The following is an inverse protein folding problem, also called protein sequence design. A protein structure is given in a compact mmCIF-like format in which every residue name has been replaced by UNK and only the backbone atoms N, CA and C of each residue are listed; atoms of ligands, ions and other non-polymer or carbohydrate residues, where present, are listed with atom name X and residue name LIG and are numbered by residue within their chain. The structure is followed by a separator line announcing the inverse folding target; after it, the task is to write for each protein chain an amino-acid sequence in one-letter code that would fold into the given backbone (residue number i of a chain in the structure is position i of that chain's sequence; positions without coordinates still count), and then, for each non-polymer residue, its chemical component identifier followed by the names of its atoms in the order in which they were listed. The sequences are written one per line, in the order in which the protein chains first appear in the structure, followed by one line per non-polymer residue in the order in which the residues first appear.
data_IF_709640011708
#
_entry.id   IF_709640011708
#
_cell.length_a   1.000
_cell.length_b   1.000
_cell.length_c   1.000
_cell.angle_alpha   90.00
_cell.angle_beta   90.00
_cell.angle_gamma   90.00
#
_symmetry.space_group_name_H-M   'P 1'
#
loop_
_entity.id
_entity.type
_entity.pdbx_description
1 polymer ?
#
# COMPACT_ATOMS: atom_id res chain seq x y z
N UNK A 1 -20.91 6.66 4.48
CA UNK A 1 -19.80 6.55 3.92
C UNK A 1 -20.68 5.47 2.57
N UNK A 2 -19.86 6.23 1.29
CA UNK A 2 -19.91 5.14 0.14
C UNK A 2 -19.21 3.60 0.17
N UNK A 3 -19.96 2.85 -0.70
CA UNK A 3 -19.00 1.57 -0.79
C UNK A 3 -17.76 1.71 -1.13
N UNK A 4 -17.57 2.70 -2.05
CA UNK A 4 -15.95 3.11 -2.44
C UNK A 4 -15.23 3.55 -1.41
N UNK A 5 -15.90 4.87 -0.83
CA UNK A 5 -14.92 5.29 0.23
C UNK A 5 -14.76 4.17 1.67
N UNK A 6 -15.24 3.32 2.05
CA UNK A 6 -15.28 2.31 2.53
C UNK A 6 -14.03 1.04 2.60
N UNK A 7 -13.87 1.48 1.40
CA UNK A 7 -13.06 0.00 1.01
C UNK A 7 -11.70 1.28 0.65
N UNK A 8 -11.34 2.41 0.10
CA UNK A 8 -10.33 2.49 0.36
C UNK A 8 -9.63 3.24 1.72
N UNK A 9 -10.63 3.47 2.78
CA UNK A 9 -10.83 3.75 4.25
C UNK A 9 -9.80 1.96 4.51
N UNK A 10 -10.56 0.90 4.50
CA UNK A 10 -10.25 -0.08 5.12
C UNK A 10 -8.97 -0.53 4.46
N UNK A 11 -8.28 -0.48 3.27
CA UNK A 11 -7.09 -0.64 2.45
C UNK A 11 -6.07 0.62 2.91
N UNK A 12 -6.22 2.03 3.12
CA UNK A 12 -5.50 2.41 3.85
C UNK A 12 -5.10 2.38 5.08
N UNK A 13 -5.92 1.73 6.12
CA UNK A 13 -5.70 1.30 7.19
C UNK A 13 -4.94 -0.05 7.45
N UNK A 14 -4.98 -0.78 6.85
CA UNK A 14 -4.03 -2.06 6.61
C UNK A 14 -2.60 -1.65 6.00
N UNK A 15 -2.48 -0.42 5.16
CA UNK A 15 -1.14 -0.35 4.60
C UNK A 15 -0.48 0.84 5.99
N UNK A 16 -1.49 1.59 6.91
CA UNK A 16 -0.90 2.53 7.83
C UNK A 16 -0.83 1.14 9.01
N UNK A 17 -0.88 0.22 9.01
CA UNK A 17 -0.97 -0.76 10.25
C UNK A 17 0.54 -1.50 9.84
N UNK A 18 0.66 -1.94 8.32
CA UNK A 18 1.92 -2.85 7.97
C UNK A 18 3.05 -1.91 7.61
N UNK A 19 2.63 -0.25 7.71
CA UNK A 19 4.21 1.06 7.61
C UNK A 19 4.66 0.95 9.08
N UNK A 20 3.67 0.83 10.18
CA UNK A 20 3.57 0.95 11.82
C UNK A 20 4.63 -0.35 12.35
N UNK A 21 4.36 -1.65 11.73
CA UNK A 21 4.80 -2.81 12.12
C UNK A 21 6.18 -3.15 11.27
N UNK A 22 6.54 -2.42 10.33
CA UNK A 22 7.86 -2.30 9.57
C UNK A 22 8.59 -0.69 10.30
N UNK A 23 8.25 -0.18 11.21
CA UNK A 23 8.77 1.00 11.78
C UNK A 23 9.78 0.32 12.95
N UNK A 24 8.66 -0.23 13.88
CA UNK A 24 9.10 -0.87 14.87
C UNK A 24 9.96 -1.85 14.85
N UNK A 25 10.31 -2.49 13.26
CA UNK A 25 11.14 -3.66 13.27
C UNK A 25 10.59 -5.07 13.77
N UNK A 26 8.99 -5.37 13.58
CA UNK A 26 8.15 -6.33 14.34
C UNK A 26 7.73 -7.30 13.32
N UNK A 27 8.16 -7.29 12.62
CA UNK A 27 7.86 -8.11 11.30
C UNK A 27 9.14 -8.80 10.63
N UNK A 28 9.28 -10.31 10.48
CA UNK A 28 10.11 -10.84 9.31
C UNK A 28 9.92 -10.64 8.15
N UNK A 29 10.88 -11.01 7.20
CA UNK A 29 10.35 -10.46 5.88
C UNK A 29 9.42 -11.39 5.13
N UNK A 30 9.52 -12.69 5.73
CA UNK A 30 8.46 -13.74 5.46
C UNK A 30 6.77 -13.08 5.59
N UNK A 31 6.90 -12.41 6.92
CA UNK A 31 5.52 -11.99 7.39
C UNK A 31 5.28 -10.56 6.49
N UNK A 32 6.10 -9.96 6.38
CA UNK A 32 6.19 -8.45 5.45
C UNK A 32 5.53 -8.72 3.96
N UNK A 33 6.04 -10.34 3.37
CA UNK A 33 5.81 -10.72 2.18
C UNK A 33 4.50 -11.18 2.02
N UNK A 34 3.78 -12.12 3.12
CA UNK A 34 2.31 -12.70 3.58
C UNK A 34 1.81 -11.23 3.36
N UNK A 35 1.99 -10.18 4.32
CA UNK A 35 0.73 -9.25 4.51
C UNK A 35 1.01 -8.36 3.04
N UNK A 36 2.09 -8.42 2.10
CA UNK A 36 1.92 -7.65 1.11
C UNK A 36 0.43 -8.57 -0.08
N UNK A 37 0.83 -9.82 -0.04
CA UNK A 37 -0.03 -10.39 -0.97
C UNK A 37 -1.63 -10.48 -0.76
N UNK A 38 -1.94 -10.04 1.13
CA UNK A 38 -3.01 -9.99 1.18
C UNK A 38 -3.98 -8.04 0.62
N UNK A 39 -2.64 -7.64 0.52
CA UNK A 39 -2.89 -6.11 0.08
C UNK A 39 -3.39 -6.10 -1.08
N UNK A 40 -2.22 -7.00 -2.03
CA UNK A 40 -2.77 -6.95 -3.14
C UNK A 40 -3.54 -7.63 -3.76
N UNK A 41 -4.11 -8.55 -3.16
CA UNK A 41 -5.46 -9.23 -3.09
C UNK A 41 -6.66 -8.58 -2.81
N UNK A 42 -6.68 -7.72 -1.81
CA UNK A 42 -7.86 -6.60 -1.10
C UNK A 42 -8.05 -5.36 -2.34
N UNK A 43 -6.67 -5.15 -2.92
CA UNK A 43 -7.13 -3.80 -3.96
C UNK A 43 -7.51 -4.80 -5.19
N UNK A 44 -7.20 -6.27 -5.84
CA UNK A 44 -7.41 -7.08 -6.83
C UNK A 44 -9.35 -7.08 -6.82
N UNK A 45 -9.43 -7.33 -5.72
CA UNK A 45 -10.77 -7.78 -5.21
C UNK A 45 -12.04 -7.03 -5.03
N UNK A 46 -11.34 -6.04 -4.44
CA UNK A 46 -12.26 -5.00 -3.10
C UNK A 46 -12.25 -3.92 -3.64
N UNK A 47 -11.34 -3.29 -4.99
CA UNK A 47 -11.24 -1.64 -5.01
C UNK A 47 -10.81 -2.04 -6.82
N UNK A 48 -10.42 -2.65 -7.39
CA UNK A 48 -10.45 -2.33 -9.03
C UNK A 48 -11.86 -2.93 -9.43
N UNK A 49 -12.74 -3.70 -8.64
CA UNK A 49 -13.82 -3.91 -9.27
C UNK A 49 -14.89 -2.93 -9.38
N UNK A 50 -14.74 -1.53 -8.53
CA UNK A 50 -15.41 -0.48 -8.16
C UNK A 50 -16.04 0.01 -9.30
N UNK A 51 -16.66 0.41 -10.29
CA UNK A 51 -17.28 1.54 -11.29
C UNK A 51 -16.71 2.60 -10.98
N UNK A 52 -16.20 3.05 -12.12
CA UNK A 52 -15.40 4.55 -11.69
C UNK A 52 -15.44 5.53 -12.82
N UNK A 53 -16.37 6.56 -12.95
CA UNK A 53 -15.98 7.44 -13.91
C UNK A 53 -14.60 8.52 -13.80
N UNK A 54 -14.49 8.38 -12.74
CA UNK A 54 -13.48 9.92 -12.11
C UNK A 54 -12.18 9.51 -12.35
N UNK A 55 -12.02 10.52 -12.96
CA UNK A 55 -10.46 10.64 -13.39
C UNK A 55 -9.33 10.58 -12.51
N UNK A 56 -9.28 10.74 -11.42
CA UNK A 56 -8.62 11.28 -10.26
C UNK A 56 -8.63 9.70 -9.13
N UNK A 57 -9.73 9.34 -9.07
CA UNK A 57 -9.51 7.92 -8.42
C UNK A 57 -8.72 6.74 -10.24
N UNK A 58 -9.35 6.69 -11.21
CA UNK A 58 -9.08 6.31 -12.31
C UNK A 58 -7.13 5.95 -12.14
N UNK A 59 -6.86 7.08 -12.14
CA UNK A 59 -5.24 7.85 -11.77
C UNK A 59 -4.47 6.78 -10.51
N UNK A 60 -5.26 7.18 -9.47
CA UNK A 60 -4.89 6.63 -8.36
C UNK A 60 -4.87 4.95 -8.15
N UNK A 61 -6.23 4.27 -8.79
CA UNK A 61 -6.03 3.29 -9.02
C UNK A 61 -5.05 2.55 -9.63
N UNK A 62 -4.47 3.01 -10.86
CA UNK A 62 -3.34 2.48 -11.45
C UNK A 62 -2.30 2.49 -10.99
N UNK A 63 -1.86 4.20 -9.94
CA UNK A 63 -0.32 4.48 -9.54
C UNK A 63 -0.44 3.71 -8.36
N UNK A 64 -2.11 3.20 -7.45
CA UNK A 64 -0.97 1.98 -6.45
C UNK A 64 -1.34 0.54 -6.69
N UNK A 65 -1.65 -0.12 -8.28
CA UNK A 65 -1.28 -0.91 -8.61
C UNK A 65 0.28 -1.08 -9.25
N UNK A 66 1.16 -0.03 -9.33
CA UNK A 66 2.17 -0.02 -9.90
C UNK A 66 2.57 -0.03 -8.68
N UNK A 67 2.78 1.04 -7.43
CA UNK A 67 3.16 1.15 -6.08
C UNK A 67 3.31 -0.47 -5.58
N UNK A 68 2.24 -1.40 -5.57
CA UNK A 68 1.77 -2.00 -5.35
C UNK A 68 2.86 -3.61 -5.46
N UNK A 69 3.32 -3.69 -7.10
CA UNK A 69 4.46 -4.37 -7.40
C UNK A 69 5.51 -3.57 -7.41
N UNK A 70 5.90 -2.76 -7.07
CA UNK A 70 7.25 -1.81 -6.43
C UNK A 70 7.33 -2.22 -5.41
N UNK A 71 6.79 -2.32 -4.35
CA UNK A 71 6.80 -2.85 -2.99
C UNK A 71 7.31 -4.59 -2.90
N UNK A 72 6.61 -5.29 -4.05
CA UNK A 72 7.37 -6.41 -3.82
C UNK A 72 8.62 -6.49 -4.58
N UNK A 73 9.30 -5.86 -5.05
CA UNK A 73 10.28 -5.99 -5.76
C UNK A 73 11.47 -5.14 -4.39
N UNK A 74 11.04 -3.99 -3.56
CA UNK A 74 11.47 -3.46 -1.99
C UNK A 74 11.67 -5.08 -1.42
N UNK A 75 10.53 -5.55 -0.99
CA UNK A 75 10.85 -6.77 -0.09
C UNK A 75 11.62 -7.75 -0.86
N UNK A 76 11.81 -8.12 -1.76
CA UNK A 76 12.73 -9.36 -2.55
C UNK A 76 13.96 -8.64 -2.07
N UNK A 77 14.28 -7.50 -2.61
CA UNK A 77 15.89 -6.81 -1.96
C UNK A 77 15.97 -6.56 -0.71
N UNK A 78 14.88 -6.09 -0.16
CA UNK A 78 15.32 -6.70 2.14
C UNK A 78 15.30 -8.34 2.18
N UNK A 79 15.38 -9.08 1.37
CA UNK A 79 15.66 -10.52 1.70
C UNK A 79 16.91 -10.70 1.47
N UNK A 80 17.24 -10.13 0.51
CA UNK A 80 18.99 -10.26 0.23
C UNK A 80 19.78 -9.76 0.78
N UNK A 81 19.21 -8.52 1.32
CA UNK A 81 20.13 -8.09 2.43
C UNK A 81 20.91 -8.43 3.49
N UNK A 82 22.22 -8.61 3.75
CA UNK A 82 22.88 -8.92 5.04
C UNK A 82 23.71 -7.85 5.45
N UNK A 83 23.87 -6.76 5.24
CA UNK A 83 23.94 -5.59 5.78
C UNK A 83 23.26 -4.73 6.79
N UNK A 84 23.47 -4.21 7.89
CA UNK A 84 22.68 -3.39 8.92
C UNK A 84 22.28 -2.59 8.53
N UNK A 85 23.32 -1.94 7.65
CA UNK A 85 23.00 -0.18 7.04
C UNK A 85 21.97 -0.59 5.79
N UNK A 86 22.59 -1.43 5.06
CA UNK A 86 21.31 -1.99 4.05
C UNK A 86 20.11 -2.60 4.04
N UNK A 87 19.89 -3.18 5.02
CA UNK A 87 18.55 -3.28 5.54
C UNK A 87 17.93 -2.38 6.35
N UNK A 88 18.21 -1.46 6.99
CA UNK A 88 17.69 -0.36 8.01
C UNK A 88 17.30 0.73 5.81
N UNK A 89 17.64 0.58 5.38
CA UNK A 89 17.84 1.76 3.84
C UNK A 89 16.77 1.08 3.14
N UNK A 90 16.56 -0.86 3.29
CA UNK A 90 15.59 -1.44 2.28
C UNK A 90 13.94 -1.61 3.46
N UNK A 91 14.01 -0.78 4.94
CA UNK A 91 12.90 -0.77 5.57
C UNK A 91 12.48 0.83 5.25
N UNK A 92 13.21 1.48 5.34
CA UNK A 92 12.82 2.73 4.92
C UNK A 92 12.08 3.33 3.75
N UNK A 93 12.45 2.32 2.50
CA UNK A 93 12.19 2.47 1.43
C UNK A 93 10.80 2.18 0.97
N UNK A 94 10.63 0.68 1.96
CA UNK A 94 9.21 0.36 2.15
C UNK A 94 7.99 1.65 2.82
N UNK A 95 8.68 1.78 4.16
CA UNK A 95 7.45 2.29 4.80
C UNK A 95 7.78 3.89 3.92
N UNK A 96 8.54 4.65 3.16
CA UNK A 96 8.06 5.66 2.06
C UNK A 96 6.79 5.19 1.33
N UNK A 97 6.82 4.20 0.64
CA UNK A 97 6.41 3.42 -0.13
C UNK A 97 5.10 3.32 0.10
N UNK A 98 5.00 2.80 1.68
CA UNK A 98 3.23 2.61 2.37
C UNK A 98 3.10 3.69 2.87
N UNK A 99 3.73 4.80 3.26
CA UNK A 99 3.14 6.12 3.07
C UNK A 99 2.53 6.72 2.04
N UNK A 100 3.31 6.34 0.75
CA UNK A 100 2.71 7.17 -0.57
C UNK A 100 1.21 6.55 -0.91
N UNK A 101 1.41 5.13 -1.23
CA UNK A 101 0.11 4.30 -0.91
C UNK A 101 -1.09 4.91 -0.14
N UNK A 102 -0.73 5.10 1.17
CA UNK A 102 -2.19 5.52 2.04
C UNK A 102 -2.19 7.12 1.82
N UNK A 103 -1.45 8.01 1.29
CA UNK A 103 -1.55 9.22 0.31
C UNK A 103 -2.89 9.33 -0.80
N UNK A 104 -2.34 8.07 -1.53
CA UNK A 104 -3.35 8.01 -2.82
C UNK A 104 -4.88 7.33 -2.25
N UNK A 105 -5.12 6.89 -1.45
CA UNK A 105 -6.39 6.48 -0.83
C UNK A 105 -6.93 7.49 -0.25
N UNK A 106 -6.04 8.44 0.41
CA UNK A 106 -6.96 9.64 1.31
C UNK A 106 -7.35 10.55 -0.07
N UNK A 107 -6.19 10.75 -0.86
CA UNK A 107 -6.65 11.69 -1.99
C UNK A 107 -7.95 11.04 -2.87
N UNK A 108 -8.33 10.06 -2.99
CA UNK A 108 -8.94 9.19 -3.58
C UNK A 108 -10.83 9.94 -2.75
N UNK A 109 -10.64 9.49 -1.50
CA UNK A 109 -11.58 9.61 -0.08
C UNK A 109 -12.03 11.13 -0.10
N UNK A 110 -10.76 11.78 -0.54
CA UNK A 110 -11.35 13.81 -0.28
C UNK A 110 -11.58 13.81 -1.79
N UNK A 111 -11.46 13.20 -3.15
CA UNK A 111 -12.12 13.98 -4.04
C UNK A 111 -13.63 13.44 -3.87
N UNK A 112 -14.24 12.44 -3.49
CA UNK A 112 -15.25 11.60 -3.26
C UNK A 112 -16.14 12.76 -2.47
N UNK A 113 -15.94 13.46 -1.37
CA UNK A 113 -16.55 13.81 -0.82
C UNK A 113 -16.89 15.57 -1.53
N UNK A 114 -16.18 15.97 -2.26
CA UNK A 114 -16.47 16.86 -2.90
C UNK A 114 -17.39 16.92 -4.22
N UNK A 115 -17.55 16.06 -4.53
CA UNK A 115 -18.77 15.62 -5.82
C UNK A 115 -20.11 15.27 -5.07
#
# INVERSE_FOLDING_TARGET
MSLTQDKYNTFATQLTELRSLVNANQLTVTELSQRLVSLQQFFATQIVPLASDDSVEIKYRTETSKQLKLLEVDITFLRSARQPATIQTRLNMISERLATLTRYCEAVVRDEKQM
#
